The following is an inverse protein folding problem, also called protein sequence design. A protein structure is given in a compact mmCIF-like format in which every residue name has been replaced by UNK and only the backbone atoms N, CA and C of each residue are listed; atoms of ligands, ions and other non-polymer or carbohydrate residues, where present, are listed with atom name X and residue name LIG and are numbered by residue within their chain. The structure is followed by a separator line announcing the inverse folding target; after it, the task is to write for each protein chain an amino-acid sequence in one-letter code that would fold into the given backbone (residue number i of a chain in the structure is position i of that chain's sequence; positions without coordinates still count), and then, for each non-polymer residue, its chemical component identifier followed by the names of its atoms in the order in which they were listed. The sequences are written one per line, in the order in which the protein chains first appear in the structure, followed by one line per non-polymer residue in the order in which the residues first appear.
data_IF_581880686568
#
_entry.id   IF_581880686568
#
_cell.length_a   1.000
_cell.length_b   1.000
_cell.length_c   1.000
_cell.angle_alpha   90.00
_cell.angle_beta   90.00
_cell.angle_gamma   90.00
#
_symmetry.space_group_name_H-M   'P 1'
#
loop_
_entity.id
_entity.type
_entity.pdbx_description
1 polymer ?
#
# COMPACT_ATOMS: atom_id res chain seq x y z
N UNK A 1 1.18 -2.95 -92.33
CA UNK A 1 0.46 -3.75 -91.60
C UNK A 1 1.16 -5.26 -91.91
N UNK A 2 1.48 -6.14 -90.69
CA UNK A 2 1.15 -5.97 -89.42
C UNK A 2 1.90 -5.92 -87.97
N UNK A 3 1.27 -5.47 -86.75
CA UNK A 3 2.23 -5.35 -85.92
C UNK A 3 2.43 -6.54 -84.94
N UNK A 4 3.84 -6.27 -84.33
CA UNK A 4 4.67 -7.34 -83.68
C UNK A 4 4.43 -6.61 -82.04
N UNK A 5 3.18 -7.97 -80.95
CA UNK A 5 2.81 -7.34 -80.07
C UNK A 5 4.28 -7.88 -79.18
N UNK A 6 5.10 -6.64 -78.30
CA UNK A 6 5.86 -7.20 -77.27
C UNK A 6 5.28 -7.16 -75.78
N UNK A 7 4.75 -8.35 -75.22
CA UNK A 7 4.54 -8.18 -73.61
C UNK A 7 5.66 -7.72 -72.89
N UNK A 8 4.82 -6.69 -72.02
CA UNK A 8 6.03 -5.96 -70.86
C UNK A 8 5.44 -6.97 -69.68
N UNK A 9 5.62 -7.78 -69.26
CA UNK A 9 5.84 -8.45 -67.87
C UNK A 9 5.93 -7.79 -66.72
N UNK A 10 5.25 -6.51 -65.61
CA UNK A 10 5.47 -5.95 -64.53
C UNK A 10 5.56 -6.98 -63.69
N UNK A 11 6.54 -7.30 -62.67
CA UNK A 11 7.34 -7.43 -62.01
C UNK A 11 6.57 -6.55 -60.79
N UNK A 12 5.22 -6.93 -60.40
CA UNK A 12 4.94 -6.19 -58.83
C UNK A 12 5.20 -6.80 -58.12
N UNK A 13 6.08 -6.01 -57.38
CA UNK A 13 6.52 -6.49 -55.82
C UNK A 13 5.93 -6.06 -54.89
N UNK A 14 5.34 -6.84 -54.04
CA UNK A 14 3.91 -6.37 -52.86
C UNK A 14 5.45 -6.38 -51.75
N UNK A 15 5.36 -5.44 -51.22
CA UNK A 15 6.08 -5.09 -49.66
C UNK A 15 5.05 -5.66 -48.84
N UNK A 16 5.06 -6.76 -48.73
CA UNK A 16 4.87 -6.83 -47.10
C UNK A 16 4.88 -6.75 -46.38
N UNK A 17 5.16 -5.31 -46.06
CA UNK A 17 5.18 -4.59 -44.53
C UNK A 17 4.71 -5.75 -43.37
N UNK A 18 5.43 -6.43 -42.66
CA UNK A 18 4.74 -7.14 -41.59
C UNK A 18 4.63 -5.74 -40.83
N UNK A 19 3.42 -5.36 -39.99
CA UNK A 19 2.94 -4.65 -38.50
C UNK A 19 2.84 -5.36 -37.87
N UNK A 20 4.12 -5.79 -36.92
CA UNK A 20 4.04 -6.17 -35.74
C UNK A 20 3.52 -5.09 -34.89
N UNK A 21 2.49 -5.98 -33.96
CA UNK A 21 1.73 -5.31 -32.80
C UNK A 21 2.42 -4.75 -32.35
N UNK A 22 2.35 -3.33 -32.44
CA UNK A 22 3.48 -2.25 -31.18
C UNK A 22 2.76 -2.69 -29.64
N UNK A 23 3.21 -3.45 -29.16
CA UNK A 23 2.40 -4.19 -27.93
C UNK A 23 2.94 -2.95 -26.97
N UNK A 24 1.90 -1.98 -26.36
CA UNK A 24 2.06 -1.00 -25.17
C UNK A 24 3.16 -1.63 -24.25
N UNK A 25 3.82 -0.31 -23.88
CA UNK A 25 4.64 -0.62 -23.17
C UNK A 25 3.79 -1.15 -21.58
N UNK A 26 4.66 -1.69 -20.70
CA UNK A 26 4.00 -1.81 -19.57
C UNK A 26 3.60 -1.12 -18.37
N UNK A 27 2.72 -1.11 -17.89
CA UNK A 27 2.31 0.45 -16.94
C UNK A 27 3.51 0.12 -15.44
N UNK A 28 4.04 1.26 -15.73
CA UNK A 28 4.78 0.98 -13.94
C UNK A 28 4.96 2.12 -13.21
N UNK A 29 5.36 2.33 -12.17
CA UNK A 29 5.52 3.56 -11.23
C UNK A 29 6.89 3.51 -10.86
N UNK A 30 7.08 5.12 -11.13
CA UNK A 30 8.58 5.66 -10.11
C UNK A 30 8.50 5.68 -9.12
N UNK A 31 9.76 5.15 -8.11
CA UNK A 31 9.21 5.56 -6.80
C UNK A 31 10.37 6.10 -6.12
N UNK A 32 10.26 7.33 -5.76
CA UNK A 32 11.09 8.04 -4.92
C UNK A 32 11.59 8.12 -3.84
N UNK A 33 12.39 7.81 -3.19
CA UNK A 33 12.69 7.77 -2.13
C UNK A 33 13.23 8.83 -0.94
N UNK A 34 12.38 9.69 -0.22
CA UNK A 34 12.68 10.56 0.97
C UNK A 34 12.82 10.56 1.88
N UNK A 35 14.10 9.10 2.40
CA UNK A 35 13.98 8.91 3.06
C UNK A 35 15.37 9.93 4.41
N UNK A 36 14.86 10.34 5.75
CA UNK A 36 15.73 10.74 6.00
C UNK A 36 16.39 10.57 7.27
N UNK A 37 17.21 10.66 7.59
CA UNK A 37 18.38 9.96 8.97
C UNK A 37 17.63 10.71 10.20
N UNK A 38 17.61 9.65 11.22
CA UNK A 38 16.88 9.47 12.27
C UNK A 38 17.73 8.70 13.61
N UNK A 39 17.63 8.96 14.74
CA UNK A 39 18.40 7.87 15.95
C UNK A 39 16.92 7.59 16.13
N UNK A 40 15.01 7.56 16.38
CA UNK A 40 14.24 7.28 16.88
C UNK A 40 13.80 5.90 16.13
N UNK A 41 13.23 5.14 16.89
CA UNK A 41 13.05 3.86 16.11
C UNK A 41 11.45 4.28 15.70
N UNK A 42 10.49 5.16 16.75
CA UNK A 42 9.35 4.97 16.32
C UNK A 42 9.02 6.50 15.34
N UNK A 43 10.04 6.82 14.79
CA UNK A 43 9.73 8.04 13.81
C UNK A 43 9.82 7.14 12.87
N UNK A 44 8.53 7.67 11.60
CA UNK A 44 8.21 7.43 10.63
C UNK A 44 9.03 8.08 9.40
N UNK A 45 10.90 8.15 9.78
CA UNK A 45 11.37 8.55 8.37
C UNK A 45 11.82 8.10 6.66
N UNK A 46 10.96 7.09 6.99
CA UNK A 46 11.00 6.58 5.89
C UNK A 46 10.28 6.77 5.21
N UNK A 47 10.11 7.75 3.52
CA UNK A 47 8.83 7.93 2.51
C UNK A 47 9.17 7.54 1.31
N UNK A 48 8.42 6.32 0.66
CA UNK A 48 8.80 5.82 -0.69
C UNK A 48 7.64 6.18 -1.54
N UNK A 49 7.43 7.28 -2.75
CA UNK A 49 6.92 7.74 -2.73
C UNK A 49 6.33 7.48 -4.60
N UNK A 50 5.09 7.00 -4.53
CA UNK A 50 4.97 6.18 -6.28
C UNK A 50 3.86 7.43 -6.40
N UNK A 51 4.66 7.06 -8.08
CA UNK A 51 3.91 8.38 -9.37
C UNK A 51 3.86 7.90 -10.56
N UNK A 52 2.99 7.62 -11.42
CA UNK A 52 2.71 7.27 -12.53
C UNK A 52 1.59 7.81 -12.93
N UNK A 53 1.67 7.52 -14.43
CA UNK A 53 0.44 7.87 -15.64
C UNK A 53 -0.56 6.79 -15.94
N UNK A 54 -1.68 7.47 -15.55
CA UNK A 54 -2.52 6.33 -16.41
C UNK A 54 -2.71 5.11 -15.76
N UNK A 55 -2.24 5.03 -14.18
CA UNK A 55 -3.11 3.39 -13.48
C UNK A 55 -3.89 3.64 -13.04
N UNK A 56 -5.00 2.78 -13.54
CA UNK A 56 -6.44 2.51 -12.49
C UNK A 56 -6.04 1.14 -11.65
N UNK A 57 -5.64 -0.16 -11.96
CA UNK A 57 -5.36 -0.87 -11.62
C UNK A 57 -4.47 -1.59 -10.39
N UNK A 58 -4.08 -1.87 -9.44
CA UNK A 58 -2.99 -2.07 -8.44
C UNK A 58 -2.88 -3.45 -7.79
N UNK A 59 -2.25 -3.85 -7.26
CA UNK A 59 -2.12 -4.91 -5.92
C UNK A 59 -1.35 -4.71 -5.25
N UNK A 60 -1.39 -4.34 -3.92
CA UNK A 60 -1.17 -4.17 -2.99
C UNK A 60 -0.76 -5.44 -2.02
N UNK A 61 0.17 -6.11 -1.25
CA UNK A 61 0.29 -6.94 -0.61
C UNK A 61 0.80 -7.06 0.60
N UNK A 62 0.67 -7.41 1.73
CA UNK A 62 1.91 -7.53 2.89
C UNK A 62 2.20 -8.75 3.06
N UNK A 63 3.25 -9.21 3.38
CA UNK A 63 3.45 -10.37 2.97
C UNK A 63 4.23 -10.59 4.25
N UNK A 64 4.48 -11.94 4.62
CA UNK A 64 5.60 -12.13 5.84
C UNK A 64 7.09 -12.03 5.36
N UNK A 65 7.91 -11.25 6.45
CA UNK A 65 9.30 -11.91 6.02
C UNK A 65 10.18 -13.07 5.72
N UNK A 66 10.94 -12.82 5.04
CA UNK A 66 11.29 -14.04 3.96
C UNK A 66 12.36 -15.01 5.11
N UNK A 67 12.90 -13.94 6.61
CA UNK A 67 13.64 -14.87 7.92
C UNK A 67 12.66 -15.44 8.74
N UNK A 68 10.84 -14.96 8.76
CA UNK A 68 10.70 -15.47 9.48
C UNK A 68 10.43 -16.58 10.40
N UNK A 69 10.94 -17.79 9.41
CA UNK A 69 11.37 -18.92 10.27
C UNK A 69 12.34 -19.07 10.98
N UNK A 70 13.35 -18.14 10.74
CA UNK A 70 14.56 -18.26 11.77
C UNK A 70 14.91 -17.83 12.71
N UNK A 71 13.38 -17.04 13.10
CA UNK A 71 13.46 -16.05 14.52
C UNK A 71 12.57 -17.06 15.46
N UNK A 72 13.30 -17.09 16.59
CA UNK A 72 12.47 -18.14 17.97
C UNK A 72 11.05 -17.00 18.34
N UNK A 73 11.73 -15.48 18.68
CA UNK A 73 10.52 -14.96 18.97
C UNK A 73 10.35 -13.69 18.48
N UNK A 74 9.41 -12.94 18.70
CA UNK A 74 8.86 -11.78 17.96
C UNK A 74 8.94 -10.86 19.08
N UNK A 75 10.08 -9.81 18.39
CA UNK A 75 9.85 -8.25 19.53
C UNK A 75 9.15 -7.42 19.06
N UNK A 76 8.34 -6.83 19.58
CA UNK A 76 6.99 -5.92 19.10
C UNK A 76 6.98 -4.93 20.23
N UNK A 77 7.85 -4.44 21.23
CA UNK A 77 7.48 -3.44 22.13
C UNK A 77 8.37 -2.37 21.84
N UNK A 78 7.41 -1.40 22.06
CA UNK A 78 8.00 0.31 21.39
C UNK A 78 9.35 0.83 21.86
N UNK A 79 10.44 1.23 21.19
CA UNK A 79 11.29 1.75 21.54
C UNK A 79 11.32 3.17 21.39
N UNK A 80 11.32 4.06 22.10
CA UNK A 80 11.59 5.51 22.32
C UNK A 80 12.88 5.74 22.63
N UNK A 81 14.13 5.21 22.14
CA UNK A 81 15.42 5.00 22.68
C UNK A 81 15.59 6.44 21.37
N UNK A 82 15.75 7.30 21.73
CA UNK A 82 16.55 8.73 20.64
C UNK A 82 15.85 9.27 20.08
N UNK A 83 14.20 9.06 20.55
CA UNK A 83 12.89 9.90 20.25
C UNK A 83 12.97 11.24 21.36
N UNK A 84 12.25 11.67 20.40
CA UNK A 84 11.65 13.24 21.68
C UNK A 84 10.28 13.26 22.26
N UNK A 85 9.79 11.94 22.07
CA UNK A 85 8.29 11.48 22.41
C UNK A 85 8.27 10.32 23.14
N UNK A 86 7.48 10.02 24.09
CA UNK A 86 7.59 8.76 24.67
C UNK A 86 5.89 7.70 24.40
N UNK A 87 5.58 7.89 22.97
CA UNK A 87 4.57 6.74 22.61
C UNK A 87 3.06 7.66 23.39
N UNK A 88 3.09 8.94 23.42
CA UNK A 88 2.08 9.97 23.05
C UNK A 88 2.07 10.86 22.18
N UNK A 89 1.41 12.03 21.83
CA UNK A 89 1.44 13.04 20.71
C UNK A 89 2.53 13.17 20.40
N UNK A 90 2.87 12.86 18.83
CA UNK A 90 4.08 13.64 18.34
C UNK A 90 4.24 15.25 18.97
N UNK A 91 5.60 15.89 19.35
CA UNK A 91 5.53 16.90 19.43
C UNK A 91 5.30 17.95 18.91
N UNK A 92 5.73 17.66 17.28
CA UNK A 92 5.45 18.57 16.07
C UNK A 92 3.78 18.56 15.32
N UNK A 93 2.67 17.18 16.10
CA UNK A 93 1.66 17.31 15.66
C UNK A 93 0.71 18.33 16.05
N UNK A 94 -0.17 18.60 15.75
CA UNK A 94 -1.36 19.38 16.35
C UNK A 94 -1.96 18.13 16.97
N UNK A 95 -2.86 18.63 17.90
CA UNK A 95 -3.51 17.44 18.99
C UNK A 95 -5.09 18.24 19.14
N UNK A 96 -6.27 17.43 18.79
CA UNK A 96 -7.07 17.54 18.63
C UNK A 96 -8.02 16.49 19.67
N UNK A 97 -8.78 17.37 20.19
CA UNK A 97 -9.38 16.04 21.12
C UNK A 97 -10.56 15.85 21.27
N UNK A 98 -10.81 14.24 21.56
CA UNK A 98 -12.51 13.65 21.65
C UNK A 98 -12.86 13.20 22.09
N UNK A 99 -14.21 12.47 22.37
CA UNK A 99 -14.27 11.36 23.18
C UNK A 99 -14.04 10.21 22.69
N UNK A 100 -13.35 9.63 23.67
CA UNK A 100 -12.87 7.85 23.56
C UNK A 100 -14.16 7.64 23.41
N UNK A 101 -14.06 6.71 21.92
CA UNK A 101 -15.28 5.54 21.45
C UNK A 101 -14.78 3.96 20.89
N UNK A 102 -15.26 2.63 21.33
CA UNK A 102 -14.55 1.93 20.60
C UNK A 102 -16.19 1.57 20.06
N UNK A 103 -16.16 1.41 18.48
CA UNK A 103 -17.87 0.43 18.33
C UNK A 103 -17.38 -1.04 17.30
N UNK A 104 -18.09 -1.88 17.74
CA UNK A 104 -18.58 -3.19 16.80
C UNK A 104 -19.31 -2.59 15.97
N UNK A 105 -19.10 -2.30 14.71
CA UNK A 105 -19.69 -1.95 13.48
C UNK A 105 -20.04 -3.70 12.73
N UNK A 106 -19.61 -4.43 12.53
CA UNK A 106 -20.40 -5.53 12.43
C UNK A 106 -19.42 -6.81 12.60
N UNK A 107 -19.97 -7.52 12.64
CA UNK A 107 -19.35 -9.26 13.87
C UNK A 107 -20.53 -10.22 13.07
N UNK A 108 -19.67 -11.06 11.79
CA UNK A 108 -20.12 -12.34 11.57
C UNK A 108 -19.42 -13.28 11.49
N UNK A 109 -19.55 -14.92 10.88
CA UNK A 109 -18.57 -15.79 10.99
C UNK A 109 -17.52 -15.55 10.61
N UNK A 110 -17.19 -14.60 9.68
CA UNK A 110 -15.99 -14.23 8.77
C UNK A 110 -15.14 -13.18 9.13
N UNK A 111 -15.57 -12.12 10.04
CA UNK A 111 -15.18 -10.76 9.95
C UNK A 111 -15.61 -10.29 10.86
N UNK A 112 -15.04 -9.66 11.83
CA UNK A 112 -15.32 -8.18 12.71
C UNK A 112 -14.51 -6.99 12.17
N UNK A 113 -15.59 -5.85 12.58
CA UNK A 113 -14.83 -4.51 11.93
C UNK A 113 -15.00 -3.84 13.43
N UNK A 114 -14.36 -2.99 13.67
CA UNK A 114 -14.47 -1.92 14.62
C UNK A 114 -14.02 -0.24 14.01
N UNK A 115 -15.08 0.27 14.78
CA UNK A 115 -14.14 1.54 14.83
C UNK A 115 -14.03 2.38 16.00
N UNK A 116 -12.60 2.88 16.04
CA UNK A 116 -12.10 3.63 17.36
C UNK A 116 -12.13 4.98 16.90
N UNK A 117 -12.51 5.92 17.99
CA UNK A 117 -12.17 7.05 18.10
C UNK A 117 -10.99 7.09 19.15
N UNK A 118 -9.49 7.60 19.29
CA UNK A 118 -9.17 8.04 20.01
C UNK A 118 -9.04 9.02 21.04
N UNK A 119 -8.66 9.57 21.99
CA UNK A 119 -8.89 10.32 23.15
C UNK A 119 -8.43 12.02 22.45
N UNK A 120 -6.83 11.61 21.78
CA UNK A 120 -6.49 12.75 21.00
C UNK A 120 -5.89 12.30 19.74
N UNK A 121 -5.93 13.32 18.44
CA UNK A 121 -5.56 12.66 17.09
C UNK A 121 -5.38 13.70 16.40
N UNK A 122 -3.96 13.92 15.52
CA UNK A 122 -3.92 15.08 15.16
C UNK A 122 -4.52 15.64 13.67
N UNK A 123 -5.53 15.08 13.46
CA UNK A 123 -6.82 15.92 12.67
C UNK A 123 -7.72 15.71 12.88
N UNK A 124 -8.58 17.15 13.03
CA UNK A 124 -10.42 17.04 13.43
C UNK A 124 -11.19 16.22 12.31
N UNK A 125 -10.99 15.99 11.44
CA UNK A 125 -11.79 15.27 10.68
C UNK A 125 -12.70 14.13 10.94
N UNK A 126 -13.58 14.03 10.68
CA UNK A 126 -15.13 13.23 10.78
C UNK A 126 -15.41 12.56 10.03
N UNK A 127 -15.07 11.86 9.25
CA UNK A 127 -15.42 11.13 8.24
C UNK A 127 -16.65 10.14 8.22
N UNK A 128 -17.14 10.23 7.13
CA UNK A 128 -18.54 9.68 7.80
C UNK A 128 -18.15 7.68 6.96
N UNK A 129 -18.50 6.64 7.81
CA UNK A 129 -18.73 5.63 7.18
C UNK A 129 -19.42 4.74 7.72
N UNK A 130 -19.74 3.93 6.24
CA UNK A 130 -21.13 2.95 6.28
C UNK A 130 -20.64 1.61 6.31
N UNK A 131 -20.80 0.73 7.06
CA UNK A 131 -20.51 -0.74 7.37
C UNK A 131 -21.88 -1.60 6.95
N UNK A 132 -21.95 -2.77 5.65
CA UNK A 132 -23.33 -2.63 5.19
C UNK A 132 -24.24 -1.55 5.13
N UNK A 133 -25.33 -1.92 6.30
CA UNK A 133 -26.50 -1.20 6.59
C UNK A 133 -26.30 -0.21 7.38
N UNK A 134 -25.08 0.01 8.07
CA UNK A 134 -24.78 0.99 9.58
C UNK A 134 -24.09 2.39 9.31
N UNK A 135 -24.27 3.39 9.66
CA UNK A 135 -23.67 4.67 9.18
C UNK A 135 -23.20 4.80 10.32
N UNK A 136 -22.19 5.62 10.36
CA UNK A 136 -21.46 6.29 11.70
C UNK A 136 -20.53 7.11 11.09
N UNK A 137 -19.69 7.60 12.59
CA UNK A 137 -18.29 8.31 11.25
C UNK A 137 -17.48 8.86 13.03
N UNK A 138 -16.74 9.56 12.54
CA UNK A 138 -15.84 10.30 13.70
C UNK A 138 -14.54 9.26 14.10
N UNK A 139 -14.55 7.85 13.01
CA UNK A 139 -13.65 7.22 13.73
C UNK A 139 -11.97 7.74 13.22
N UNK A 140 -11.05 7.71 13.83
CA UNK A 140 -9.46 7.78 13.65
C UNK A 140 -8.91 6.40 12.93
N UNK A 141 -9.76 5.10 13.67
CA UNK A 141 -9.10 3.83 13.29
C UNK A 141 -10.54 3.37 12.78
N UNK A 142 -10.36 2.31 11.72
CA UNK A 142 -11.05 1.23 11.08
C UNK A 142 -10.53 0.01 11.18
N UNK A 143 -10.77 -0.95 11.93
CA UNK A 143 -9.89 -1.99 11.98
C UNK A 143 -10.79 -3.55 11.54
N UNK A 144 -9.99 -4.22 10.80
CA UNK A 144 -10.68 -5.21 10.59
C UNK A 144 -9.79 -6.60 10.61
N UNK A 145 -10.88 -7.67 11.03
CA UNK A 145 -10.57 -8.88 11.79
C UNK A 145 -11.03 -9.66 10.99
N UNK A 146 -10.04 -10.60 10.82
CA UNK A 146 -10.55 -12.22 10.33
C UNK A 146 -10.78 -13.00 11.34
N UNK A 147 -11.78 -13.88 11.20
CA UNK A 147 -11.99 -15.15 12.31
C UNK A 147 -11.59 -16.02 11.80
N UNK A 148 -10.93 -16.77 12.68
CA UNK A 148 -10.20 -18.05 12.55
C UNK A 148 -10.55 -18.67 14.30
N UNK A 149 -10.62 -20.04 13.73
CA UNK A 149 -11.28 -20.92 15.06
C UNK A 149 -11.73 -20.14 16.29
N UNK A 150 -13.05 -19.31 16.34
CA UNK A 150 -13.29 -18.23 16.96
C UNK A 150 -12.39 -17.41 17.66
N UNK A 151 -11.47 -17.21 17.36
CA UNK A 151 -10.52 -15.48 17.83
C UNK A 151 -10.59 -15.26 16.32
N UNK A 152 -10.68 -13.75 16.35
CA UNK A 152 -10.80 -12.44 15.67
C UNK A 152 -9.44 -11.98 15.89
N UNK A 153 -8.83 -12.24 14.75
CA UNK A 153 -7.23 -11.64 14.12
C UNK A 153 -7.39 -10.50 13.68
N UNK A 154 -5.83 -9.40 13.96
CA UNK A 154 -6.79 -7.80 13.15
C UNK A 154 -5.58 -8.66 11.94
N UNK A 155 -6.07 -7.84 10.70
CA UNK A 155 -5.22 -7.68 9.47
C UNK A 155 -5.40 -6.50 8.41
N UNK A 156 -6.11 -5.11 8.80
CA UNK A 156 -6.58 -4.26 8.60
C UNK A 156 -7.03 -3.12 9.07
N UNK A 157 -6.28 -1.81 8.97
CA UNK A 157 -6.47 -0.88 9.47
C UNK A 157 -6.53 0.48 8.60
N UNK A 158 -7.58 1.12 8.66
CA UNK A 158 -7.78 2.17 7.70
C UNK A 158 -7.81 3.40 9.04
N UNK A 159 -7.21 4.30 8.53
CA UNK A 159 -7.12 5.58 9.34
C UNK A 159 -8.07 6.78 8.50
N UNK A 160 -9.24 7.13 8.66
CA UNK A 160 -10.16 7.60 8.16
C UNK A 160 -10.33 9.09 7.98
N UNK A 161 -8.91 9.60 8.93
CA UNK A 161 -9.29 11.18 9.04
C UNK A 161 -7.86 11.45 8.41
N UNK A 162 -6.81 10.86 8.31
CA UNK A 162 -5.56 10.90 7.56
C UNK A 162 -5.11 10.10 6.46
N UNK A 163 -6.15 8.42 6.10
CA UNK A 163 -6.06 8.03 4.86
C UNK A 163 -4.74 6.93 4.88
N UNK A 164 -4.17 7.31 6.27
CA UNK A 164 -3.27 6.02 6.42
C UNK A 164 -4.01 4.49 6.59
N UNK A 165 -3.30 3.46 5.85
CA UNK A 165 -3.56 1.99 5.65
C UNK A 165 -2.54 1.45 6.78
N UNK A 166 -2.30 0.27 7.44
CA UNK A 166 -1.47 -0.70 8.06
C UNK A 166 -2.35 -2.14 7.40
N UNK A 167 -1.77 -2.99 6.88
CA UNK A 167 -1.89 -4.21 6.67
C UNK A 167 -0.63 -5.41 7.20
N UNK A 168 -0.97 -6.69 7.57
CA UNK A 168 -0.38 -7.52 8.09
C UNK A 168 -1.21 -9.22 7.46
N UNK A 169 -0.14 -10.02 7.23
CA UNK A 169 -1.09 -11.46 7.33
C UNK A 169 -1.02 -11.51 8.74
N UNK A 170 -1.83 -12.66 8.45
CA UNK A 170 -1.90 -13.46 9.80
C UNK A 170 -1.02 -14.06 10.37
N UNK A 171 -0.60 -13.76 12.14
CA UNK A 171 0.67 -14.04 12.67
C UNK A 171 0.78 -15.57 12.81
N UNK A 172 1.98 -16.28 12.29
CA UNK A 172 2.33 -17.51 12.73
C UNK A 172 1.79 -17.41 13.90
N UNK A 173 1.57 -18.83 14.50
CA UNK A 173 0.94 -19.82 15.51
C UNK A 173 1.55 -19.53 17.20
N UNK A 174 2.90 -19.00 16.77
CA UNK A 174 4.43 -19.01 17.73
C UNK A 174 3.99 -17.48 18.25
N UNK A 175 3.54 -16.69 17.12
CA UNK A 175 3.91 -15.33 17.05
C UNK A 175 2.78 -14.99 18.10
N UNK A 176 2.25 -14.00 18.77
CA UNK A 176 1.31 -13.26 19.04
C UNK A 176 0.18 -12.62 18.40
N UNK A 177 -0.27 -11.15 18.46
CA UNK A 177 -1.04 -10.52 16.73
C UNK A 177 0.04 -10.30 16.29
N UNK A 178 1.51 -10.16 16.30
CA UNK A 178 2.20 -9.67 14.95
C UNK A 178 2.07 -7.98 15.08
N UNK A 179 3.12 -7.90 14.36
CA UNK A 179 3.41 -6.36 14.22
C UNK A 179 2.65 -5.51 12.37
N UNK A 180 2.64 -4.54 12.44
CA UNK A 180 2.25 -3.77 11.41
C UNK A 180 3.57 -3.30 10.79
N UNK A 181 4.08 -2.51 11.21
CA UNK A 181 5.51 -2.15 10.64
C UNK A 181 5.23 -0.91 9.91
N UNK A 182 5.36 -1.02 8.96
CA UNK A 182 4.78 0.06 7.41
C UNK A 182 3.77 0.03 7.65
N UNK A 183 3.39 1.68 7.04
CA UNK A 183 1.81 2.20 6.63
C UNK A 183 1.94 2.82 5.00
N UNK A 184 1.04 2.48 4.57
CA UNK A 184 0.88 3.46 3.29
C UNK A 184 -0.38 4.10 3.11
N UNK A 185 -0.07 5.08 2.29
CA UNK A 185 -1.30 5.96 1.57
C UNK A 185 -1.79 5.50 -0.38
N UNK A 186 -2.76 5.60 -0.36
CA UNK A 186 -3.47 5.24 -1.71
C UNK A 186 -4.66 6.28 -1.87
N UNK A 187 -4.55 6.52 -2.45
CA UNK A 187 -4.91 7.99 -3.70
C UNK A 187 -4.69 9.05 -3.98
N UNK A 188 -5.41 10.18 -3.72
CA UNK A 188 -4.69 11.69 -4.12
C UNK A 188 -3.61 12.01 -2.85
N UNK A 189 -2.92 11.55 -3.22
CA UNK A 189 -1.33 11.63 -1.83
C UNK A 189 -0.77 13.64 -1.58
N UNK A 190 -1.24 13.89 -0.55
CA UNK A 190 -0.88 15.36 -0.36
C UNK A 190 0.39 15.36 0.41
N UNK A 191 1.30 16.07 -0.59
CA UNK A 191 2.79 15.24 -0.12
C UNK A 191 3.44 16.81 0.92
N UNK A 192 3.33 16.56 2.39
CA UNK A 192 4.06 17.38 3.67
C UNK A 192 4.93 15.94 3.77
N UNK A 193 5.38 16.89 5.40
CA UNK A 193 6.13 16.34 6.38
C UNK A 193 5.71 15.08 6.94
N UNK A 194 4.04 14.99 7.02
CA UNK A 194 3.36 13.53 7.17
C UNK A 194 2.17 13.36 6.00
N UNK A 195 2.23 13.04 5.26
CA UNK A 195 1.50 12.82 4.01
C UNK A 195 0.07 12.82 4.36
N UNK A 196 -0.76 13.05 4.00
CA UNK A 196 -2.24 12.79 3.55
C UNK A 196 -3.26 12.30 2.32
N UNK A 197 -4.01 11.52 2.62
CA UNK A 197 -5.27 11.46 1.80
C UNK A 197 -6.39 11.71 2.16
N UNK A 198 -7.49 12.85 1.37
CA UNK A 198 -8.25 13.62 2.21
C UNK A 198 -9.73 12.89 1.89
N UNK A 199 -10.11 11.85 2.56
CA UNK A 199 -11.18 11.11 2.68
C UNK A 199 -12.59 12.03 2.71
N UNK A 200 -13.53 11.85 0.99
CA UNK A 200 -14.90 11.92 1.69
C UNK A 200 -15.70 11.16 2.50
N UNK A 201 -15.63 9.79 2.69
CA UNK A 201 -16.30 8.85 2.97
C UNK A 201 -15.87 7.65 2.65
N UNK A 202 -16.25 6.76 3.43
CA UNK A 202 -15.61 5.06 3.63
C UNK A 202 -16.89 4.32 3.10
N UNK A 203 -16.95 3.38 2.52
CA UNK A 203 -18.11 2.21 2.37
C UNK A 203 -17.53 1.09 2.54
N UNK A 204 -17.73 0.10 3.61
CA UNK A 204 -17.70 -1.23 3.34
C UNK A 204 -18.73 -2.06 3.32
N UNK A 205 -18.48 -3.10 2.24
CA UNK A 205 -19.12 -4.05 2.26
C UNK A 205 -18.47 -5.28 2.89
N UNK A 206 -19.54 -6.21 3.36
CA UNK A 206 -18.74 -7.75 3.91
C UNK A 206 -18.25 -8.31 3.13
N UNK A 207 -19.39 -8.83 1.89
CA UNK A 207 -19.49 -9.45 1.27
C UNK A 207 -19.34 -9.48 -0.39
N UNK A 208 -18.49 -9.56 -1.22
CA UNK A 208 -17.41 -10.09 -0.88
C UNK A 208 -16.43 -8.81 -0.06
N UNK A 209 -15.60 -8.94 0.27
CA UNK A 209 -15.38 -7.80 1.67
C UNK A 209 -14.42 -6.75 0.86
N UNK A 210 -15.39 -5.55 0.65
CA UNK A 210 -14.21 -4.61 -0.09
C UNK A 210 -14.77 -3.11 0.85
N UNK A 211 -13.76 -2.36 0.69
CA UNK A 211 -13.69 -1.23 1.11
C UNK A 211 -13.36 0.19 0.00
N UNK A 212 -14.97 0.55 0.08
CA UNK A 212 -14.75 2.12 -0.95
C UNK A 212 -14.60 3.04 -0.23
N UNK A 213 -13.44 3.93 -0.96
CA UNK A 213 -13.23 5.08 -0.32
C UNK A 213 -13.24 6.00 -1.13
N UNK A 214 -13.87 6.83 -1.36
CA UNK A 214 -14.07 8.31 -2.27
C UNK A 214 -13.26 9.53 -1.35
N UNK A 215 -12.51 10.22 -2.34
CA UNK A 215 -11.74 11.44 -2.12
C UNK A 215 -12.70 12.11 -2.02
N UNK A 216 -11.64 13.15 -1.18
CA UNK A 216 -12.77 15.26 -1.35
C UNK A 216 -12.22 15.70 -2.80
N UNK A 217 -11.28 15.10 -3.31
CA UNK A 217 -10.71 15.68 -4.85
C UNK A 217 -11.98 14.87 -5.61
N UNK A 218 -13.09 14.54 -5.51
CA UNK A 218 -14.05 13.70 -6.03
C UNK A 218 -13.74 12.47 -7.02
N UNK A 219 -12.94 11.64 -6.87
CA UNK A 219 -11.77 10.49 -7.29
C UNK A 219 -12.41 9.67 -6.31
N UNK A 220 -12.28 8.42 -6.17
CA UNK A 220 -12.65 6.57 -5.99
C UNK A 220 -11.56 6.07 -6.15
N UNK A 221 -11.34 5.24 -4.70
CA UNK A 221 -10.92 3.47 -4.81
C UNK A 221 -11.70 2.84 -4.45
N UNK A 222 -12.21 1.76 -5.27
CA UNK A 222 -12.29 0.26 -4.81
C UNK A 222 -11.23 -0.82 -4.20
N UNK A 223 -11.22 -1.22 -3.31
CA UNK A 223 -10.59 -1.83 -2.64
C UNK A 223 -10.96 -3.23 -1.95
N UNK A 224 -10.47 -4.09 -2.59
CA UNK A 224 -11.15 -5.70 -2.85
C UNK A 224 -10.27 -6.24 -1.92
N UNK A 225 -10.44 -6.80 -0.98
CA UNK A 225 -9.60 -7.48 0.25
C UNK A 225 -9.76 -9.30 -0.41
N UNK A 226 -8.89 -9.63 -1.15
CA UNK A 226 -8.60 -11.35 -1.96
C UNK A 226 -8.52 -11.79 -1.09
N UNK A 227 -7.53 -11.58 0.07
CA UNK A 227 -6.87 -12.55 0.56
C UNK A 227 -6.56 -11.77 2.19
N UNK A 228 -7.35 -12.84 3.19
CA UNK A 228 -6.39 -12.58 4.32
C UNK A 228 -5.62 -14.03 4.87
N UNK A 229 -4.58 -14.20 4.53
CA UNK A 229 -4.52 -16.24 5.60
C UNK A 229 -2.72 -15.53 6.13
N UNK A 230 -2.26 -16.35 6.49
CA UNK A 230 -0.77 -16.48 6.73
C UNK A 230 0.22 -16.12 6.26
N UNK A 231 0.01 -16.65 5.09
CA UNK A 231 1.05 -15.98 3.83
C UNK A 231 0.99 -14.66 3.70
N UNK A 232 -0.58 -14.09 3.60
CA UNK A 232 -0.08 -12.54 2.69
C UNK A 232 -1.39 -12.31 3.31
N UNK A 233 -1.86 -10.34 3.26
CA UNK A 233 -3.14 -9.99 3.08
C UNK A 233 -2.98 -8.98 1.63
N UNK A 234 -3.93 -9.54 1.16
CA UNK A 234 -3.55 -8.99 -0.62
C UNK A 234 -5.02 -8.04 -0.54
N UNK A 235 -4.73 -7.07 -1.08
CA UNK A 235 -5.55 -5.77 -1.92
C UNK A 235 -5.33 -5.82 -3.23
N UNK A 236 -6.68 -6.17 -3.84
CA UNK A 236 -6.95 -5.45 -5.61
C UNK A 236 -7.15 -3.98 -5.63
N UNK A 237 -6.98 -3.11 -6.41
CA UNK A 237 -7.12 -1.58 -6.28
C UNK A 237 -7.85 -1.29 -7.42
N UNK A 238 -8.97 -0.61 -7.56
CA UNK A 238 -9.30 0.02 -8.59
C UNK A 238 -9.17 1.46 -8.10
N UNK A 239 -9.10 2.09 -8.60
CA UNK A 239 -9.04 4.16 -9.16
C UNK A 239 -9.80 4.51 -10.33
N UNK A 240 -11.21 5.24 -9.91
CA UNK A 240 -12.13 5.55 -10.43
C UNK A 240 -11.72 6.34 -11.63
N UNK A 241 -10.39 7.20 -11.26
CA UNK A 241 -9.32 8.09 -12.08
C UNK A 241 -8.06 7.73 -12.62
N UNK A 242 -7.90 7.83 -13.42
CA UNK A 242 -6.65 7.19 -13.97
C UNK A 242 -5.45 8.22 -13.33
N UNK A 243 -4.41 7.94 -12.38
CA UNK A 243 -3.47 8.24 -11.57
C UNK A 243 -2.33 9.43 -12.60
N UNK A 244 -1.87 10.68 -12.43
CA UNK A 244 -1.11 11.62 -12.77
C UNK A 244 0.23 11.38 -12.15
N UNK A 245 1.12 11.65 -13.22
CA UNK A 245 2.52 11.71 -12.70
C UNK A 245 2.76 12.85 -11.55
N UNK A 246 2.22 14.27 -12.04
CA UNK A 246 2.32 15.02 -11.09
C UNK A 246 1.78 14.83 -9.49
N UNK A 247 0.92 13.77 -9.35
CA UNK A 247 0.29 13.45 -7.87
C UNK A 247 0.85 12.16 -7.72
N UNK A 248 1.41 11.96 -6.37
CA UNK A 248 1.26 10.88 -6.03
C UNK A 248 0.20 10.23 -6.21
N UNK A 249 0.35 8.46 -6.00
CA UNK A 249 -1.06 8.14 -6.17
C UNK A 249 -0.81 6.90 -4.73
N UNK A 250 0.25 7.02 -4.48
CA UNK A 250 0.56 5.90 -3.13
C UNK A 250 1.96 6.50 -2.50
N UNK A 251 2.16 6.42 -1.46
CA UNK A 251 3.43 6.62 -0.63
C UNK A 251 3.27 5.64 0.86
N UNK A 252 4.65 5.08 0.84
CA UNK A 252 4.58 4.00 1.80
C UNK A 252 5.41 4.76 3.06
N UNK A 253 4.96 4.70 4.35
CA UNK A 253 5.33 5.30 5.20
C UNK A 253 6.27 4.52 6.11
N UNK A 254 7.39 4.48 7.31
CA UNK A 254 7.95 3.22 7.26
C UNK A 254 9.28 4.47 8.37
N UNK A 255 10.12 3.47 9.27
CA UNK A 255 10.94 3.53 10.09
C UNK A 255 12.33 2.68 9.16
N UNK A 256 13.48 3.82 9.58
CA UNK A 256 14.60 3.49 9.46
C UNK A 256 16.03 4.23 10.31
N UNK A 257 16.66 3.09 10.63
CA UNK A 257 17.92 3.70 12.06
C UNK A 257 19.02 2.99 11.42
N UNK A 258 18.93 1.48 10.72
CA UNK A 258 20.36 0.24 10.89
C UNK A 258 19.40 -0.72 10.17
N UNK A 259 20.33 -1.11 9.06
CA UNK A 259 19.55 -2.30 8.70
C UNK A 259 19.25 -3.61 9.42
N UNK A 260 19.86 -3.55 10.64
CA UNK A 260 19.04 -4.25 11.53
C UNK A 260 17.96 -3.47 12.73
N UNK A 261 17.57 -2.29 12.54
CA UNK A 261 16.93 -1.12 13.14
C UNK A 261 15.66 -0.85 12.48
N UNK A 262 15.08 -1.38 11.39
CA UNK A 262 13.91 -1.01 10.62
C UNK A 262 12.92 -1.72 10.19
N UNK A 263 11.87 -1.47 9.81
CA UNK A 263 10.39 -2.04 9.26
C UNK A 263 10.17 -2.13 8.04
N UNK A 264 11.46 -1.18 6.69
CA UNK A 264 12.09 -1.16 5.74
C UNK A 264 13.49 -0.95 5.56
N UNK A 265 14.52 -1.74 5.21
CA UNK A 265 15.87 -1.51 5.17
C UNK A 265 16.61 -2.18 3.59
N UNK A 266 15.48 -2.19 2.50
CA UNK A 266 16.15 -2.58 1.40
C UNK A 266 14.75 -2.08 0.09
N UNK A 267 14.71 -2.05 -1.06
CA UNK A 267 13.81 -2.30 -1.73
C UNK A 267 14.02 -3.08 -3.00
N UNK A 268 13.31 -4.25 -3.34
CA UNK A 268 13.28 -4.92 -4.52
C UNK A 268 12.46 -4.70 -5.52
N UNK A 269 12.50 -4.82 -6.73
CA UNK A 269 11.74 -4.10 -7.87
C UNK A 269 12.36 -5.59 -9.48
N UNK A 270 11.01 -5.26 -10.00
CA UNK A 270 11.58 -5.17 -11.32
C UNK A 270 11.03 -4.13 -12.22
N UNK A 271 11.85 -3.70 -13.22
CA UNK A 271 11.97 -2.67 -14.39
C UNK A 271 10.73 -2.64 -14.91
N UNK A 272 9.89 -3.89 -15.77
CA UNK A 272 9.10 -4.36 -16.58
C UNK A 272 8.92 -6.14 -16.42
N UNK A 273 8.14 -6.95 -16.71
CA UNK A 273 7.85 -8.24 -16.11
C UNK A 273 8.62 -9.21 -16.59
N UNK A 274 9.57 -9.30 -17.81
CA UNK A 274 10.38 -9.67 -17.73
C UNK A 274 12.27 -9.44 -17.40
N UNK A 275 11.55 -8.61 -16.65
CA UNK A 275 13.61 -8.17 -16.45
C UNK A 275 13.74 -8.65 -14.67
N UNK A 276 14.94 -9.09 -14.95
CA UNK A 276 15.63 -9.24 -13.74
C UNK A 276 15.31 -9.07 -12.30
N UNK A 277 14.82 -9.38 -11.26
CA UNK A 277 14.73 -8.92 -9.75
C UNK A 277 15.84 -8.03 -9.28
N UNK A 278 15.98 -6.80 -9.09
CA UNK A 278 16.92 -5.85 -8.62
C UNK A 278 16.55 -6.12 -6.70
N UNK A 279 17.43 -5.36 -6.07
CA UNK A 279 18.02 -5.17 -4.65
C UNK A 279 18.73 -3.76 -4.79
N UNK A 280 18.20 -3.40 -3.73
CA UNK A 280 19.60 -2.60 -3.16
C UNK A 280 18.77 -1.83 -1.74
N UNK A 281 20.23 -1.64 -0.82
CA UNK A 281 19.91 -0.87 0.43
C UNK A 281 19.22 0.04 0.03
N UNK A 282 18.37 0.68 1.35
CA UNK A 282 17.19 1.82 1.41
C UNK A 282 18.20 2.50 1.13
N UNK A 283 19.04 3.25 1.74
CA UNK A 283 20.26 4.28 2.00
C UNK A 283 20.72 4.94 0.33
N UNK A 284 20.71 3.34 -0.37
CA UNK A 284 21.19 3.51 -1.68
C UNK A 284 20.20 4.28 -3.06
N UNK A 285 18.82 4.06 -2.67
CA UNK A 285 17.88 4.09 -3.53
C UNK A 285 17.27 5.62 -3.40
N UNK A 286 17.39 6.20 -4.73
CA UNK A 286 17.34 7.67 -5.21
C UNK A 286 15.64 7.63 -5.79
N UNK A 287 15.70 6.89 -6.44
CA UNK A 287 14.64 6.76 -7.79
C UNK A 287 15.15 4.90 -8.40
N UNK A 288 13.45 4.88 -8.87
CA UNK A 288 13.58 3.77 -9.66
C UNK A 288 12.20 3.66 -10.70
N UNK A 289 12.14 2.94 -11.88
CA UNK A 289 10.91 2.67 -12.07
C UNK A 289 10.52 1.20 -12.28
N UNK A 290 9.36 0.73 -11.74
CA UNK A 290 8.85 -0.46 -11.09
C UNK A 290 7.20 -1.03 -11.92
N UNK A 291 7.54 -2.30 -12.39
CA UNK A 291 6.45 -2.97 -12.49
C UNK A 291 6.24 -3.70 -11.43
N UNK A 292 6.42 -3.86 -10.71
CA UNK A 292 6.77 -4.49 -9.70
C UNK A 292 7.68 -3.94 -8.22
N UNK A 293 7.36 -3.66 -7.01
CA UNK A 293 8.23 -3.22 -6.11
C UNK A 293 7.75 -3.94 -5.23
N UNK A 294 8.70 -4.22 -3.99
CA UNK A 294 8.68 -4.84 -2.56
C UNK A 294 9.83 -4.21 -1.80
N UNK A 295 8.75 -3.41 -0.35
CA UNK A 295 9.65 -2.93 0.31
C UNK A 295 9.80 -3.85 1.70
N UNK A 296 10.85 -3.85 1.92
CA UNK A 296 11.28 -5.01 3.06
C UNK A 296 12.97 -5.19 3.65
N UNK A 297 13.00 -6.12 3.74
CA UNK A 297 14.11 -6.60 4.58
C UNK A 297 14.31 -7.90 4.62
N UNK A 298 16.18 -8.71 4.63
CA UNK A 298 16.52 -9.62 5.17
C UNK A 298 16.74 -10.14 5.99
N UNK A 299 17.24 -8.83 6.81
CA UNK A 299 18.16 -9.02 8.26
C UNK A 299 16.59 -8.42 9.27
N UNK A 300 16.41 -9.78 10.53
CA UNK A 300 15.50 -9.47 11.31
C UNK A 300 15.95 -8.08 12.18
N UNK A 301 14.34 -7.16 12.26
CA UNK A 301 14.81 -6.19 12.98
C UNK A 301 14.52 -6.85 14.14
N UNK A 302 15.76 -5.44 14.92
CA UNK A 302 15.60 -5.61 16.60
C UNK A 302 14.28 -4.79 17.32
N UNK A 303 13.92 -3.85 16.56
CA UNK A 303 12.38 -2.85 16.66
C UNK A 303 10.96 -4.19 16.77
N UNK A 304 11.07 -4.14 15.33
CA UNK A 304 9.53 -4.63 14.91
C UNK A 304 10.03 -5.71 13.98
N UNK A 305 10.00 -7.25 15.08
CA UNK A 305 10.48 -8.69 14.03
C UNK A 305 9.84 -9.33 13.16
N UNK A 306 8.35 -9.38 13.28
CA UNK A 306 7.70 -9.83 12.65
C UNK A 306 6.85 -8.78 11.40
N UNK A 307 7.14 -7.77 11.43
CA UNK A 307 6.83 -6.57 10.05
C UNK A 307 6.89 -7.39 9.07
N UNK A 308 5.54 -6.75 8.53
CA UNK A 308 5.27 -7.52 6.94
C UNK A 308 6.26 -6.46 6.19
N UNK A 309 6.42 -7.59 4.98
CA UNK A 309 7.35 -6.57 3.94
C UNK A 309 5.53 -6.12 2.75
N UNK A 310 5.78 -4.48 2.63
CA UNK A 310 4.95 -4.02 1.74
C UNK A 310 5.09 -4.02 0.35
N UNK A 311 4.05 -5.28 -1.36
CA UNK A 311 4.59 -5.07 -2.11
C UNK A 311 3.32 -4.11 -3.16
N UNK A 312 4.04 -3.35 -3.91
CA UNK A 312 3.14 -2.83 -5.01
C UNK A 312 3.10 -3.52 -6.31
N UNK A 313 2.22 -4.01 -7.08
CA UNK A 313 2.20 -4.90 -8.55
C UNK A 313 1.27 -4.68 -9.35
N UNK A 314 1.00 -5.31 -10.76
CA UNK A 314 0.02 -5.55 -11.34
C UNK A 314 -0.50 -4.20 -11.78
N UNK A 315 0.48 -3.37 -11.99
CA UNK A 315 -0.40 -2.14 -12.77
C UNK A 315 -0.47 -2.20 -14.17
N UNK A 316 -2.07 -1.62 -14.33
CA UNK A 316 -2.38 -1.18 -15.46
C UNK A 316 -3.43 -0.54 -15.40
N UNK A 317 -3.86 0.09 -17.02
CA UNK A 317 -4.67 1.42 -16.98
C UNK A 317 -6.21 0.77 -17.27
N UNK A 318 -6.32 -0.34 -16.87
CA UNK A 318 -8.20 -0.62 -16.66
C UNK A 318 -8.64 -0.85 -18.41
N UNK A 319 -7.79 -0.52 -19.32
CA UNK A 319 -8.35 -0.96 -20.85
C UNK A 319 -7.62 -2.64 -21.47
N UNK A 320 -8.18 -3.73 -20.71
CA UNK A 320 -8.35 -4.60 -21.33
C UNK A 320 -9.63 -5.36 -21.96
#
# INVERSE_FOLDING_TARGET
MPLRSVARVALICSAFAALLPATAAPVAATVENGTTTTACAEEDNVSLTLRGDGIRHMRIEALQPGYLDKIGNDVTKPDFSGCNFDGGAHPTDPAHRFRKRTVVLMDNAQWRIVGMTLPTFWRPQRVPVQVGKRKDSGFHLLQVFRKENGKALEAIVLYPSDGYWRIKPLPKARFGDGVYGSSFLLGPVEAAARPVVNIASIRIVPRPLAIHVRFADGGSAAVRVDEISRERTALDVTLSKPTASAQPFAVLRSMYVAPDNADVSEVRWQASPQAAAQVLPLPDVKSLQATQVRFGRSLPSKHNTSAPDIAFSGFDDGVQ
#
